data_IF_209652747773
#
_entry.id   IF_209652747773
#
_cell.length_a   1.000
_cell.length_b   1.000
_cell.length_c   1.000
_cell.angle_alpha   90.00
_cell.angle_beta   90.00
_cell.angle_gamma   90.00
#
_symmetry.space_group_name_H-M   'P 1'
#
loop_
_entity.id
_entity.type
_entity.pdbx_description
1 polymer ?
#
# COMPACT_ATOMS: atom_id res chain seq x y z
N UNK A 1 -24.85 -4.60 -43.14
CA UNK A 1 -23.86 -3.42 -42.46
C UNK A 1 -24.14 -3.75 -40.80
N UNK A 2 -23.18 -4.09 -40.49
CA UNK A 2 -23.16 -4.66 -38.77
C UNK A 2 -23.70 -3.21 -38.27
N UNK A 3 -24.66 -3.13 -37.56
CA UNK A 3 -24.96 -1.81 -36.58
C UNK A 3 -24.24 -2.04 -35.25
N UNK A 4 -22.92 -1.60 -35.56
CA UNK A 4 -21.73 -1.59 -34.86
C UNK A 4 -22.03 -0.77 -33.79
N UNK A 5 -22.67 0.35 -34.20
CA UNK A 5 -23.27 1.59 -33.01
C UNK A 5 -23.76 0.90 -31.77
N UNK A 6 -23.62 0.90 -30.86
CA UNK A 6 -23.89 0.99 -29.94
C UNK A 6 -25.66 1.91 -29.52
N UNK A 7 -26.23 1.53 -28.91
CA UNK A 7 -27.76 2.46 -28.58
C UNK A 7 -27.20 3.62 -27.60
N UNK A 8 -27.86 4.84 -27.57
CA UNK A 8 -27.38 5.74 -26.91
C UNK A 8 -27.58 5.26 -24.99
N UNK A 9 -28.31 4.33 -25.08
CA UNK A 9 -28.43 3.39 -23.74
C UNK A 9 -27.67 2.46 -22.98
N UNK A 10 -27.51 1.59 -23.97
CA UNK A 10 -25.77 0.98 -24.25
C UNK A 10 -24.45 1.86 -24.04
N UNK A 11 -24.45 2.85 -24.46
CA UNK A 11 -23.37 3.79 -24.28
C UNK A 11 -23.60 4.31 -23.18
N UNK A 12 -24.73 5.04 -22.55
CA UNK A 12 -24.62 5.51 -21.47
C UNK A 12 -24.15 4.17 -19.95
N UNK A 13 -25.08 3.32 -20.23
CA UNK A 13 -24.52 2.41 -19.21
C UNK A 13 -22.80 1.78 -19.18
N UNK A 14 -22.14 1.74 -20.64
CA UNK A 14 -21.33 1.83 -20.78
C UNK A 14 -20.38 2.54 -19.75
N UNK A 15 -20.91 4.09 -20.23
CA UNK A 15 -20.06 5.43 -19.66
C UNK A 15 -19.88 5.20 -18.05
N UNK A 16 -20.64 4.78 -17.61
CA UNK A 16 -21.60 5.03 -16.89
C UNK A 16 -21.15 3.70 -15.36
N UNK A 17 -20.68 2.74 -15.99
CA UNK A 17 -19.96 1.50 -15.55
C UNK A 17 -18.43 1.73 -15.33
N UNK A 18 -18.07 2.27 -16.15
CA UNK A 18 -16.70 2.62 -17.02
C UNK A 18 -16.17 3.61 -15.47
N UNK A 19 -16.72 4.70 -15.50
CA UNK A 19 -16.55 5.76 -14.50
C UNK A 19 -16.80 5.64 -13.37
N UNK A 20 -17.92 4.74 -12.47
CA UNK A 20 -18.31 3.92 -11.70
C UNK A 20 -17.11 3.26 -11.08
N UNK A 21 -16.28 2.55 -12.07
CA UNK A 21 -15.51 1.56 -11.57
C UNK A 21 -13.96 2.29 -11.73
N UNK A 22 -13.27 3.55 -12.21
CA UNK A 22 -12.54 4.13 -11.82
C UNK A 22 -12.75 5.16 -11.01
N UNK A 23 -13.65 5.54 -10.29
CA UNK A 23 -13.93 6.22 -9.20
C UNK A 23 -13.35 5.06 -7.81
N UNK A 24 -13.87 4.01 -8.11
CA UNK A 24 -13.79 2.99 -6.86
C UNK A 24 -12.42 2.82 -6.52
N UNK A 25 -11.75 2.24 -8.03
CA UNK A 25 -10.95 2.31 -8.09
C UNK A 25 -9.38 2.86 -7.84
N UNK A 26 -9.50 4.12 -7.82
CA UNK A 26 -9.11 5.22 -7.53
C UNK A 26 -9.02 5.45 -5.69
N UNK A 27 -10.11 5.87 -5.32
CA UNK A 27 -10.51 5.92 -3.80
C UNK A 27 -9.74 4.73 -3.26
N UNK A 28 -10.13 3.12 -3.62
CA UNK A 28 -9.58 1.92 -3.09
C UNK A 28 -8.40 2.28 -3.33
N UNK A 29 -7.20 2.13 -4.23
CA UNK A 29 -5.71 2.50 -4.16
C UNK A 29 -5.35 3.16 -2.96
N UNK A 30 -5.75 4.99 -3.27
CA UNK A 30 -5.61 5.80 -1.77
C UNK A 30 -5.77 6.06 -0.68
N UNK A 31 -7.02 4.60 -0.65
CA UNK A 31 -7.14 4.61 0.78
C UNK A 31 -6.03 3.18 1.23
N UNK A 32 -5.74 2.28 0.36
CA UNK A 32 -4.68 1.38 0.88
C UNK A 32 -3.59 2.02 1.13
N UNK A 33 -2.72 3.33 -0.14
CA UNK A 33 -1.64 3.95 0.23
C UNK A 33 -1.38 4.45 1.39
N UNK A 34 -2.52 5.12 2.09
CA UNK A 34 -2.51 5.84 3.21
C UNK A 34 -2.67 4.19 4.10
N UNK A 35 -3.31 3.42 4.24
CA UNK A 35 -2.71 2.31 5.29
C UNK A 35 -1.79 1.82 5.31
N UNK A 36 -0.95 2.00 3.71
CA UNK A 36 0.87 0.96 4.14
C UNK A 36 1.60 2.20 4.15
N UNK A 37 1.19 3.43 4.15
CA UNK A 37 1.96 4.43 4.84
C UNK A 37 2.20 4.60 5.97
N UNK A 38 1.24 4.50 6.50
CA UNK A 38 0.96 4.62 8.78
C UNK A 38 1.40 3.24 8.94
N UNK A 39 1.47 1.88 8.10
CA UNK A 39 1.83 0.63 8.61
C UNK A 39 3.17 0.46 8.48
N UNK A 40 3.70 1.49 7.65
CA UNK A 40 5.09 1.51 7.73
C UNK A 40 6.00 2.39 8.42
N UNK A 41 5.25 3.66 8.94
CA UNK A 41 5.53 4.59 9.89
C UNK A 41 5.29 3.64 10.88
N UNK A 42 4.35 2.93 11.33
CA UNK A 42 4.64 2.25 13.14
C UNK A 42 5.30 1.18 12.88
N UNK A 43 5.94 0.81 11.87
CA UNK A 43 6.80 -0.21 11.70
C UNK A 43 8.06 -0.27 12.34
N UNK A 44 8.60 0.84 11.68
CA UNK A 44 9.98 2.09 11.74
C UNK A 44 9.75 2.03 12.75
N UNK A 45 8.91 2.96 13.52
CA UNK A 45 9.17 3.91 15.00
C UNK A 45 8.95 2.86 15.76
N UNK A 46 7.60 1.81 15.93
CA UNK A 46 7.72 0.87 16.65
C UNK A 46 8.93 -0.19 17.23
N UNK A 47 9.19 -0.68 16.05
CA UNK A 47 10.32 -1.85 16.06
C UNK A 47 11.36 -1.80 15.66
N UNK A 48 11.60 -1.39 14.35
CA UNK A 48 12.86 -1.14 13.92
C UNK A 48 14.10 0.11 14.58
N UNK A 49 13.88 1.62 14.84
CA UNK A 49 14.26 2.09 15.55
C UNK A 49 14.87 1.65 16.66
N UNK A 50 13.73 1.31 17.49
CA UNK A 50 14.00 0.92 19.07
C UNK A 50 14.69 -0.55 18.76
N UNK A 51 15.02 -1.32 18.10
CA UNK A 51 16.23 -2.40 17.89
C UNK A 51 17.35 -2.08 17.56
N UNK A 52 17.12 -0.99 16.44
CA UNK A 52 18.50 -0.24 16.01
C UNK A 52 19.39 0.69 17.05
N UNK A 53 18.19 0.75 18.60
CA UNK A 53 18.74 2.04 19.62
C UNK A 53 19.72 0.98 20.13
N UNK A 54 18.87 -0.67 20.32
CA UNK A 54 19.26 -1.16 21.43
C UNK A 54 20.82 -1.82 21.00
N UNK A 55 20.79 -1.97 19.45
CA UNK A 55 22.06 -2.42 18.77
C UNK A 55 23.86 -1.55 19.23
N UNK A 56 22.92 -0.02 19.07
CA UNK A 56 23.80 1.00 19.15
C UNK A 56 23.98 1.15 20.36
N UNK A 57 23.48 0.99 21.36
CA UNK A 57 23.73 0.89 22.98
C UNK A 57 24.78 -0.63 22.95
N UNK A 58 24.67 -1.56 22.63
CA UNK A 58 25.53 -2.88 22.30
C UNK A 58 24.80 -3.75 23.19
N UNK A 59 23.41 -3.65 23.32
CA UNK A 59 22.30 -4.38 23.72
C UNK A 59 22.53 -5.81 22.51
N UNK A 60 22.05 -7.33 23.69
CA UNK A 60 22.14 -8.20 22.49
C UNK A 60 20.73 -9.06 22.72
N UNK A 61 19.61 -7.86 22.90
CA UNK A 61 18.23 -8.47 23.62
C UNK A 61 17.86 -9.37 22.28
N UNK A 62 17.99 -11.10 22.53
CA UNK A 62 17.55 -11.51 20.72
C UNK A 62 16.03 -11.14 20.66
N UNK A 63 15.17 -11.08 21.44
CA UNK A 63 13.70 -10.57 21.00
C UNK A 63 13.77 -9.37 20.22
N UNK A 64 14.42 -8.17 21.13
CA UNK A 64 14.49 -6.80 19.91
C UNK A 64 15.05 -6.46 19.31
N UNK A 65 16.45 -7.42 18.50
CA UNK A 65 16.85 -7.54 17.55
C UNK A 65 15.99 -8.03 16.38
N UNK A 66 15.49 -9.50 17.00
CA UNK A 66 14.75 -10.74 16.20
C UNK A 66 13.09 -9.64 15.35
N UNK A 67 12.72 -8.97 16.59
CA UNK A 67 10.97 -8.25 16.31
C UNK A 67 11.36 -6.84 15.44
N UNK A 68 12.61 -6.21 15.60
CA UNK A 68 13.27 -5.53 14.67
C UNK A 68 13.59 -5.53 13.42
N UNK A 69 14.19 -6.78 13.69
CA UNK A 69 14.98 -7.77 11.81
C UNK A 69 13.09 -7.75 11.12
N UNK A 70 12.04 -8.86 11.66
CA UNK A 70 11.15 -8.74 11.40
C UNK A 70 10.13 -7.58 10.79
N UNK A 71 10.08 -6.71 11.67
CA UNK A 71 9.83 -5.29 11.30
C UNK A 71 10.18 -4.52 9.67
N UNK A 72 11.89 -4.72 9.78
CA UNK A 72 12.25 -4.32 8.71
C UNK A 72 11.93 -4.70 7.55
N UNK A 73 11.66 -6.29 7.43
CA UNK A 73 11.42 -6.92 6.23
C UNK A 73 10.25 -6.67 5.77
N UNK A 74 9.02 -5.98 6.87
CA UNK A 74 7.66 -5.70 6.97
C UNK A 74 7.82 -4.34 6.27
N UNK A 75 8.88 -3.66 6.44
CA UNK A 75 9.07 -1.91 5.90
C UNK A 75 9.23 -2.10 5.02
N UNK A 76 10.30 -2.65 4.58
CA UNK A 76 11.02 -2.79 2.78
C UNK A 76 9.85 -3.73 1.67
N UNK A 77 8.84 -4.30 2.16
CA UNK A 77 7.63 -4.96 1.74
C UNK A 77 7.01 -3.85 1.54
N UNK A 78 6.51 -3.08 2.08
CA UNK A 78 5.74 -2.40 2.40
C UNK A 78 6.17 -0.94 1.57
N UNK A 79 7.40 -0.46 1.81
CA UNK A 79 8.05 0.06 0.86
C UNK A 79 8.01 0.33 -0.71
N UNK A 80 8.07 -0.87 -0.84
CA UNK A 80 8.13 -1.53 -2.35
C UNK A 80 6.75 -1.09 -3.01
N UNK A 81 5.72 -2.07 -2.42
CA UNK A 81 4.49 -1.56 -2.68
C UNK A 81 4.14 -0.23 -3.14
N UNK A 82 4.42 0.99 -2.11
CA UNK A 82 4.46 2.12 -2.14
C UNK A 82 4.66 2.74 -3.38
N UNK A 83 6.30 2.52 -3.59
CA UNK A 83 6.68 2.57 -4.81
C UNK A 83 5.97 1.62 -5.95
N UNK A 84 5.23 0.94 -5.81
CA UNK A 84 5.25 -0.01 -7.24
C UNK A 84 3.66 0.76 -7.16
N UNK A 85 2.63 1.63 -6.43
CA UNK A 85 1.43 2.10 -6.43
C UNK A 85 1.30 3.70 -7.03
N UNK A 86 2.16 4.29 -6.53
CA UNK A 86 2.93 5.37 -6.68
C UNK A 86 3.38 6.04 -8.13
N UNK A 87 3.66 4.66 -8.88
CA UNK A 87 4.32 4.83 -10.43
C UNK A 87 3.25 4.48 -11.47
#
# INVERSE_FOLDING_TARGET
MPSDSLSSEEQYELTYRATKNAIWDVLGTAVYLLFLIFALGITLLGFVFPALGELASGGTNPLALGVGGVGFLVALIAGYQIYQLSR
#
